data_IF_075560694571
#
_entry.id   IF_075560694571
#
_cell.length_a   1.000
_cell.length_b   1.000
_cell.length_c   1.000
_cell.angle_alpha   90.00
_cell.angle_beta   90.00
_cell.angle_gamma   90.00
#
_symmetry.space_group_name_H-M   'P 1'
#
loop_
_entity.id
_entity.type
_entity.pdbx_description
1 polymer ?
#
# COMPACT_ATOMS: atom_id res chain seq x y z
N UNK A 1 24.93 25.80 -14.29
CA UNK A 1 24.16 25.54 -12.67
C UNK A 1 22.95 24.99 -12.82
N UNK A 2 22.60 23.69 -13.11
CA UNK A 2 21.30 23.27 -13.37
C UNK A 2 21.86 23.00 -11.45
N UNK A 3 20.33 24.17 -10.79
CA UNK A 3 19.32 23.96 -9.82
C UNK A 3 19.07 22.71 -9.71
N UNK A 4 19.52 21.80 -7.89
CA UNK A 4 19.26 20.79 -7.99
C UNK A 4 17.69 20.94 -7.39
N UNK A 5 16.74 20.27 -8.15
CA UNK A 5 15.17 20.48 -8.23
C UNK A 5 14.98 19.77 -6.76
N UNK A 6 15.37 18.56 -6.29
CA UNK A 6 15.77 18.57 -4.56
C UNK A 6 15.34 19.27 -3.93
N UNK A 7 16.13 20.73 -3.89
CA UNK A 7 15.77 21.98 -3.04
C UNK A 7 14.10 22.60 -2.90
N UNK A 8 13.35 22.18 -4.34
CA UNK A 8 12.60 22.62 -4.72
C UNK A 8 11.12 22.02 -4.24
N UNK A 9 11.15 20.83 -3.78
CA UNK A 9 10.05 20.23 -3.11
C UNK A 9 9.99 19.81 -1.61
N UNK A 10 9.22 20.80 -1.35
CA UNK A 10 8.52 20.67 0.41
C UNK A 10 7.55 20.61 1.03
N UNK A 11 6.60 21.09 0.19
CA UNK A 11 4.87 20.80 0.36
C UNK A 11 4.42 19.99 0.04
N UNK A 12 3.86 18.84 0.91
CA UNK A 12 3.19 17.56 0.52
C UNK A 12 1.78 17.32 0.96
N UNK A 13 0.93 17.09 0.61
CA UNK A 13 -0.67 16.93 0.71
C UNK A 13 -0.53 15.42 0.80
N UNK A 14 -1.37 15.11 2.19
CA UNK A 14 -1.31 13.28 2.02
C UNK A 14 -2.88 13.20 2.69
N UNK A 15 -3.24 12.12 1.70
CA UNK A 15 -5.16 12.26 1.70
C UNK A 15 -4.90 10.55 2.17
N UNK A 16 -6.16 10.47 3.06
CA UNK A 16 -6.08 8.97 4.02
C UNK A 16 -4.90 8.50 5.05
N UNK A 17 -4.40 9.89 5.54
CA UNK A 17 -3.60 9.59 6.79
C UNK A 17 -3.76 8.44 7.87
N UNK A 18 -5.40 8.58 8.10
CA UNK A 18 -6.08 8.26 9.65
C UNK A 18 -5.63 6.28 9.15
N UNK A 19 -5.40 5.96 7.10
CA UNK A 19 -5.81 4.22 7.31
C UNK A 19 -4.39 4.00 7.69
N UNK A 20 -4.92 2.56 7.44
CA UNK A 20 -3.13 1.28 7.90
C UNK A 20 -1.90 1.73 6.84
N UNK A 21 -2.22 2.01 5.52
CA UNK A 21 -1.30 2.69 4.49
C UNK A 21 -0.32 4.02 5.02
N UNK A 22 -1.58 4.93 5.07
CA UNK A 22 -1.50 6.45 5.17
C UNK A 22 -0.98 6.90 6.55
N UNK A 23 -1.33 6.03 7.73
CA UNK A 23 -0.44 6.33 9.02
C UNK A 23 1.05 6.05 9.02
N UNK A 24 1.78 5.04 8.25
CA UNK A 24 2.71 4.99 8.13
C UNK A 24 3.51 5.43 7.28
N UNK A 25 2.94 6.30 6.35
CA UNK A 25 3.29 6.76 5.35
C UNK A 25 3.61 8.41 6.27
N UNK A 26 2.88 8.78 7.25
CA UNK A 26 2.60 9.78 7.96
C UNK A 26 3.91 9.92 9.27
N UNK A 27 3.97 8.56 9.33
CA UNK A 27 4.79 8.38 10.78
C UNK A 27 6.43 9.01 9.67
N UNK A 28 6.96 8.13 8.70
CA UNK A 28 7.98 8.41 8.02
C UNK A 28 8.30 9.85 7.09
N UNK A 29 7.41 10.93 6.95
CA UNK A 29 7.32 12.55 6.85
C UNK A 29 7.40 12.95 8.47
N UNK A 30 7.02 12.71 9.20
CA UNK A 30 7.17 13.14 10.84
C UNK A 30 9.04 12.80 10.92
N UNK A 31 9.37 11.83 10.74
CA UNK A 31 10.75 11.26 10.97
C UNK A 31 11.49 11.85 9.97
N UNK A 32 11.36 12.43 8.94
CA UNK A 32 12.02 13.21 7.82
C UNK A 32 11.58 14.69 7.58
N UNK A 33 12.43 15.42 8.57
CA UNK A 33 11.31 17.05 8.74
C UNK A 33 12.56 17.77 7.57
N UNK A 34 12.07 17.68 6.09
CA UNK A 34 12.59 18.44 5.30
C UNK A 34 11.22 18.68 4.80
N UNK A 35 9.78 18.43 4.81
CA UNK A 35 8.70 18.26 4.79
C UNK A 35 7.61 18.69 4.94
N UNK A 36 6.68 19.84 4.52
CA UNK A 36 6.19 20.49 5.46
C UNK A 36 4.77 19.53 4.53
N UNK A 37 3.77 18.82 6.19
CA UNK A 37 3.01 18.14 5.79
C UNK A 37 1.60 18.59 5.73
N UNK A 38 0.84 18.21 5.26
CA UNK A 38 -0.48 19.11 4.96
C UNK A 38 -1.67 17.70 4.91
N UNK A 39 -2.40 17.34 5.82
CA UNK A 39 -2.97 16.12 5.84
C UNK A 39 -4.55 16.73 5.25
N UNK A 40 -5.26 15.50 3.95
CA UNK A 40 -6.74 16.21 3.81
C UNK A 40 -7.16 15.42 4.49
N UNK A 41 -8.32 15.54 5.27
CA UNK A 41 -9.41 14.58 6.38
C UNK A 41 -10.90 15.15 5.67
N UNK A 42 -11.60 14.37 5.91
CA UNK A 42 -13.16 14.61 5.90
C UNK A 42 -13.43 15.39 7.06
N UNK A 43 -13.22 14.73 8.19
CA UNK A 43 -13.32 15.40 9.21
C UNK A 43 -12.47 16.17 10.20
N UNK A 44 -12.51 17.18 10.99
CA UNK A 44 -11.52 18.04 11.61
C UNK A 44 -11.52 17.27 13.22
N UNK A 45 -12.72 16.66 13.68
CA UNK A 45 -12.58 15.82 14.63
C UNK A 45 -11.69 15.15 15.66
N UNK A 46 -10.55 14.79 15.17
CA UNK A 46 -9.47 13.90 14.92
C UNK A 46 -8.35 14.84 15.32
N UNK A 47 -8.26 15.77 14.74
CA UNK A 47 -7.05 16.84 14.71
C UNK A 47 -5.86 16.56 15.86
N UNK A 48 -6.74 16.39 17.30
CA UNK A 48 -5.69 16.51 18.47
C UNK A 48 -4.62 15.37 18.37
N UNK A 49 -5.16 14.50 17.40
CA UNK A 49 -3.98 13.27 17.54
C UNK A 49 -3.33 13.47 16.46
N UNK A 50 -2.94 14.84 15.94
CA UNK A 50 -1.66 14.94 14.66
C UNK A 50 -0.79 15.82 15.73
N UNK A 51 0.48 16.02 15.51
CA UNK A 51 1.49 16.82 15.45
C UNK A 51 1.30 18.32 15.62
N UNK A 52 1.79 19.45 16.68
CA UNK A 52 0.94 20.29 16.25
C UNK A 52 1.78 21.30 14.71
N UNK A 53 2.66 20.68 14.55
CA UNK A 53 3.33 21.15 13.15
C UNK A 53 2.95 20.77 12.16
N UNK A 54 1.58 19.97 11.86
CA UNK A 54 1.39 19.24 10.74
C UNK A 54 0.21 20.26 10.56
N UNK A 55 -0.25 20.62 9.81
CA UNK A 55 -1.24 21.54 8.62
C UNK A 55 -1.92 20.49 8.75
N UNK A 56 -3.72 20.91 9.01
CA UNK A 56 -4.83 20.01 8.98
C UNK A 56 -5.96 20.41 7.67
N UNK A 57 -6.15 20.30 6.75
CA UNK A 57 -7.25 20.98 6.04
C UNK A 57 -7.97 19.84 6.28
N UNK A 58 -9.71 20.53 6.34
CA UNK A 58 -11.03 19.83 5.89
C UNK A 58 -11.10 19.64 4.53
N UNK A 59 -11.21 18.62 4.15
CA UNK A 59 -11.55 18.87 2.33
C UNK A 59 -13.26 17.78 2.46
N UNK A 60 -13.50 18.42 1.33
CA UNK A 60 -14.97 17.58 0.65
C UNK A 60 -14.41 17.01 -0.82
N UNK A 61 -14.52 16.03 -0.60
CA UNK A 61 -14.01 14.64 -1.73
C UNK A 61 -14.49 14.86 -2.73
N UNK A 62 -16.19 15.40 -2.59
CA UNK A 62 -16.78 15.25 -3.97
C UNK A 62 -16.63 17.09 -4.40
N UNK A 63 -16.59 17.68 -3.72
CA UNK A 63 -16.63 18.91 -4.22
C UNK A 63 -14.88 19.52 -4.73
N UNK A 64 -14.71 19.79 -6.13
CA UNK A 64 -13.73 20.10 -7.23
C UNK A 64 -12.76 20.62 -6.64
N UNK A 65 -13.59 22.50 -6.05
CA UNK A 65 -13.54 23.76 -5.84
C UNK A 65 -12.82 23.25 -4.32
N UNK A 66 -13.35 22.58 -3.42
CA UNK A 66 -12.08 22.36 -2.31
C UNK A 66 -10.90 21.74 -2.06
N UNK A 67 -11.20 20.67 -3.09
CA UNK A 67 -9.84 20.00 -3.74
C UNK A 67 -8.59 21.37 -3.94
N UNK A 68 -9.06 21.03 -5.03
CA UNK A 68 -8.21 22.43 -6.02
C UNK A 68 -7.35 23.41 -5.03
N UNK A 69 -8.49 24.14 -3.48
CA UNK A 69 -8.21 25.24 -2.87
C UNK A 69 -7.44 24.52 -1.88
N UNK A 70 -7.89 23.46 -1.52
CA UNK A 70 -6.71 22.89 -0.53
C UNK A 70 -5.56 22.23 -1.03
N UNK A 71 -5.07 22.13 -2.58
CA UNK A 71 -3.34 21.42 -3.08
C UNK A 71 -3.10 22.96 -3.65
N UNK A 72 -3.67 24.17 -3.61
CA UNK A 72 -2.90 25.12 -3.61
C UNK A 72 -1.52 25.67 -3.23
N UNK A 73 -0.81 24.99 -3.85
CA UNK A 73 0.97 25.41 -3.03
C UNK A 73 1.58 24.21 -2.90
N UNK A 74 0.66 22.87 -3.21
CA UNK A 74 1.51 21.79 -2.71
C UNK A 74 2.36 21.30 -4.39
N UNK A 75 3.00 21.12 -3.57
CA UNK A 75 4.37 20.20 -4.93
C UNK A 75 3.99 18.87 -4.96
N UNK A 76 3.68 18.26 -3.70
CA UNK A 76 3.08 16.12 -3.91
C UNK A 76 1.81 16.27 -3.23
N UNK A 77 1.24 15.60 -4.14
CA UNK A 77 0.07 14.44 -3.69
C UNK A 77 0.51 12.96 -3.36
N UNK A 78 0.08 12.76 -1.82
CA UNK A 78 0.26 11.15 -1.84
C UNK A 78 -0.94 10.78 -1.85
N UNK A 79 -1.63 9.96 -2.24
CA UNK A 79 -3.02 9.55 -1.82
C UNK A 79 -2.99 7.84 -0.88
N UNK A 80 -3.75 7.94 0.47
CA UNK A 80 -3.10 6.46 0.59
C UNK A 80 -4.89 6.03 1.02
N UNK A 81 -5.80 6.65 -0.01
CA UNK A 81 -7.17 6.60 0.28
C UNK A 81 -7.43 4.59 0.23
N UNK A 82 -8.13 4.39 0.94
CA UNK A 82 -8.63 3.16 2.01
C UNK A 82 -9.94 2.57 0.09
N UNK A 83 -10.12 1.25 0.47
CA UNK A 83 -10.96 0.65 -0.82
C UNK A 83 -12.16 1.57 -0.90
N UNK A 84 -13.09 1.90 0.21
CA UNK A 84 -14.05 2.73 0.44
C UNK A 84 -14.00 3.88 -0.23
N UNK A 85 -12.65 4.41 -0.46
CA UNK A 85 -12.82 5.82 -1.07
C UNK A 85 -11.80 5.90 -2.61
N UNK A 86 -11.75 4.47 -2.71
CA UNK A 86 -10.82 4.50 -4.29
C UNK A 86 -11.54 5.33 -4.90
N UNK A 87 -13.00 5.31 -5.10
CA UNK A 87 -13.85 6.33 -6.11
C UNK A 87 -13.11 7.58 -6.05
N UNK A 88 -12.96 8.06 -4.91
CA UNK A 88 -12.77 9.67 -5.07
C UNK A 88 -11.42 9.67 -5.64
N UNK A 89 -10.30 9.17 -5.84
CA UNK A 89 -8.66 9.50 -6.68
C UNK A 89 -9.39 9.67 -7.79
N UNK A 90 -9.86 9.62 -8.75
CA UNK A 90 -10.15 10.26 -9.99
C UNK A 90 -10.32 11.99 -9.85
N UNK A 91 -11.07 12.28 -8.84
CA UNK A 91 -11.33 13.69 -8.84
C UNK A 91 -10.32 14.35 -8.25
N UNK A 92 -9.34 13.70 -7.02
CA UNK A 92 -8.34 14.36 -6.52
C UNK A 92 -7.17 14.57 -7.39
N UNK A 93 -6.91 13.70 -7.89
CA UNK A 93 -6.00 13.80 -9.23
C UNK A 93 -6.17 15.24 -10.41
N UNK A 94 -7.47 15.33 -10.92
CA UNK A 94 -7.92 15.95 -11.26
C UNK A 94 -7.66 17.80 -10.84
N UNK A 95 -8.11 17.81 -9.72
CA UNK A 95 -8.15 19.01 -8.76
C UNK A 95 -6.38 19.48 -8.49
N UNK A 96 -5.41 17.95 -8.58
CA UNK A 96 -4.22 18.01 -8.34
C UNK A 96 -3.63 18.75 -9.39
N UNK A 97 -3.59 18.47 -10.34
CA UNK A 97 -3.50 18.85 -11.84
C UNK A 97 -3.77 20.54 -11.57
N UNK A 98 -4.91 20.39 -11.79
CA UNK A 98 -5.24 21.45 -11.68
C UNK A 98 -4.73 22.87 -10.67
N UNK A 99 -4.44 22.58 -9.58
CA UNK A 99 -3.62 22.95 -8.94
C UNK A 99 -2.46 23.23 -9.06
N UNK A 100 -1.32 22.48 -9.98
CA UNK A 100 0.22 22.36 -10.75
C UNK A 100 0.60 21.94 -9.92
N UNK A 101 -0.05 20.64 -8.90
CA UNK A 101 1.01 19.58 -8.51
C UNK A 101 2.14 18.67 -9.02
N UNK A 102 3.26 18.77 -8.70
CA UNK A 102 4.31 17.95 -9.52
C UNK A 102 4.07 16.96 -9.74
N UNK A 103 4.20 16.29 -8.45
CA UNK A 103 4.07 14.92 -8.19
C UNK A 103 2.97 14.18 -7.56
N UNK A 104 2.27 13.25 -8.67
CA UNK A 104 0.93 12.58 -8.07
C UNK A 104 1.21 11.27 -7.93
N UNK A 105 1.35 10.42 -6.63
CA UNK A 105 1.61 9.30 -5.97
C UNK A 105 0.20 8.81 -5.45
N UNK A 106 -0.20 8.26 -6.57
CA UNK A 106 -1.72 7.28 -6.29
C UNK A 106 -1.92 5.95 -5.59
N UNK A 107 -2.72 6.01 -4.79
CA UNK A 107 -3.25 4.70 -3.45
C UNK A 107 -2.76 3.11 -4.25
N UNK A 108 -1.93 2.95 -4.39
CA UNK A 108 -1.76 1.81 -5.47
C UNK A 108 -0.83 0.98 -4.48
N UNK A 109 -0.03 0.54 -3.56
CA UNK A 109 0.51 0.51 -2.76
C UNK A 109 0.26 -1.71 -2.51
N UNK A 110 0.13 -2.37 -3.37
CA UNK A 110 -0.66 -3.48 -3.88
C UNK A 110 0.02 -4.47 -5.24
N UNK A 111 -0.66 -5.07 -5.38
CA UNK A 111 -0.45 -6.07 -6.66
C UNK A 111 -0.11 -5.14 -7.83
N UNK A 112 1.27 -5.94 -8.45
CA UNK A 112 1.38 -5.47 -10.05
C UNK A 112 0.27 -5.51 -10.74
N UNK A 113 0.37 -4.50 -10.79
CA UNK A 113 -1.17 -4.34 -12.30
C UNK A 113 -0.62 -4.31 -13.91
N UNK A 114 1.24 -4.26 -13.84
CA UNK A 114 1.90 -4.32 -14.98
C UNK A 114 1.53 -5.84 -15.31
N UNK A 115 1.69 -6.83 -14.50
CA UNK A 115 1.10 -8.39 -14.85
C UNK A 115 -0.14 -8.15 -15.84
N UNK A 116 -0.15 -8.67 -17.00
CA UNK A 116 -1.55 -8.63 -17.75
C UNK A 116 -2.61 -9.35 -17.25
N UNK A 117 -2.19 -10.71 -16.58
CA UNK A 117 -3.39 -11.51 -15.70
C UNK A 117 -3.99 -10.56 -14.35
N UNK A 118 -3.09 -10.42 -14.18
CA UNK A 118 -3.99 -9.58 -12.88
C UNK A 118 -4.27 -8.50 -12.53
N UNK A 119 -4.14 -7.45 -13.49
CA UNK A 119 -4.64 -6.34 -14.78
C UNK A 119 -5.80 -6.66 -15.22
N UNK A 120 -6.55 -8.04 -15.78
CA UNK A 120 -7.31 -8.26 -15.49
C UNK A 120 -8.80 -8.50 -14.53
N UNK A 121 -8.73 -8.55 -13.70
CA UNK A 121 -9.21 -8.62 -12.34
C UNK A 121 -10.07 -7.16 -12.19
N UNK A 122 -11.72 -8.09 -12.11
CA UNK A 122 -12.93 -6.54 -11.92
C UNK A 122 -12.28 -5.56 -10.71
N UNK A 123 -11.76 -6.19 -9.57
CA UNK A 123 -11.70 -5.56 -8.24
C UNK A 123 -10.68 -4.36 -8.47
N UNK A 124 -9.25 -4.58 -9.69
CA UNK A 124 -8.49 -3.36 -9.66
C UNK A 124 -9.12 -1.96 -11.21
N UNK A 125 -10.35 -2.55 -11.52
CA UNK A 125 -10.91 -1.03 -13.14
C UNK A 125 -10.55 0.30 -12.17
N UNK A 126 -11.20 -0.03 -10.97
CA UNK A 126 -11.02 1.62 -10.81
C UNK A 126 -9.23 1.86 -10.60
N UNK A 127 -8.09 1.48 -9.87
CA UNK A 127 -7.26 1.54 -10.10
C UNK A 127 -6.27 1.37 -11.79
N UNK A 128 -6.60 0.92 -12.65
CA UNK A 128 -6.20 0.97 -13.83
C UNK A 128 -6.84 2.22 -14.24
N UNK A 129 -8.14 2.30 -14.41
CA UNK A 129 -9.10 4.27 -14.99
C UNK A 129 -8.49 4.99 -14.70
N UNK A 130 -7.15 4.92 -13.17
CA UNK A 130 -7.05 5.96 -12.56
C UNK A 130 -5.42 6.00 -13.16
N UNK A 131 -4.67 5.04 -13.39
CA UNK A 131 -3.68 5.11 -14.22
C UNK A 131 -3.34 5.45 -15.40
N UNK A 132 -4.57 5.21 -16.53
CA UNK A 132 -4.69 5.99 -17.39
C UNK A 132 -5.57 7.45 -17.22
N UNK A 133 -5.85 7.86 -16.41
CA UNK A 133 -6.38 8.98 -16.24
C UNK A 133 -5.08 9.96 -16.26
N UNK A 134 -4.35 8.95 -15.01
CA UNK A 134 -3.11 10.15 -14.58
C UNK A 134 -1.84 9.98 -15.49
N UNK A 135 -1.76 8.93 -16.92
CA UNK A 135 -0.87 8.90 -17.97
C UNK A 135 -1.33 10.21 -18.69
N UNK A 136 -2.49 10.58 -19.34
CA UNK A 136 -3.05 11.50 -20.26
C UNK A 136 -2.84 13.03 -19.39
N UNK A 137 -3.22 12.86 -17.81
CA UNK A 137 -3.09 14.54 -17.45
C UNK A 137 -2.19 14.72 -17.36
N UNK A 138 -0.73 13.80 -16.93
CA UNK A 138 0.10 13.89 -16.37
C UNK A 138 1.12 14.83 -18.27
N UNK A 139 0.97 13.82 -19.36
CA UNK A 139 1.40 14.44 -20.07
C UNK A 139 0.79 15.95 -20.99
N UNK A 140 -0.25 16.39 -20.49
CA UNK A 140 -0.84 17.23 -21.00
C UNK A 140 -0.53 18.54 -19.84
N UNK A 141 0.30 18.33 -18.96
CA UNK A 141 0.63 19.06 -17.63
C UNK A 141 2.07 19.36 -17.43
N UNK A 142 2.05 19.99 -16.60
CA UNK A 142 3.50 19.88 -15.61
C UNK A 142 3.63 19.04 -14.77
N UNK A 143 2.71 18.45 -14.34
CA UNK A 143 2.43 17.01 -12.84
C UNK A 143 3.21 16.08 -13.86
N UNK A 144 3.87 15.02 -12.76
CA UNK A 144 3.96 13.44 -13.36
C UNK A 144 3.28 12.98 -12.27
N UNK A 145 3.81 11.21 -12.59
CA UNK A 145 3.16 10.48 -11.31
C UNK A 145 4.09 9.31 -11.01
N UNK A 146 4.52 8.56 -9.89
CA UNK A 146 4.73 7.72 -9.34
C UNK A 146 3.91 6.67 -8.88
N UNK A 147 3.60 5.25 -9.70
CA UNK A 147 3.07 3.82 -9.12
C UNK A 147 3.81 3.25 -8.24
N UNK A 148 3.54 2.62 -7.17
CA UNK A 148 4.23 2.32 -6.14
C UNK A 148 3.48 1.03 -5.75
N UNK A 149 4.05 0.02 -6.07
CA UNK A 149 3.68 -1.19 -6.14
C UNK A 149 4.62 -2.46 -4.97
N UNK A 150 4.35 -3.03 -4.17
CA UNK A 150 4.89 -3.73 -2.92
C UNK A 150 4.67 -5.39 -3.08
N UNK A 151 2.93 -5.40 -3.44
CA UNK A 151 2.57 -6.76 -3.46
C UNK A 151 1.88 -6.57 -1.93
N UNK A 152 2.26 -7.74 -1.19
CA UNK A 152 1.99 -8.30 0.03
C UNK A 152 2.48 -7.63 1.03
N UNK A 153 1.36 -6.47 1.58
CA UNK A 153 1.88 -6.27 3.12
C UNK A 153 1.93 -7.04 4.00
N UNK A 154 3.01 -7.47 4.47
CA UNK A 154 3.02 -8.51 5.20
C UNK A 154 2.54 -8.48 6.94
N UNK A 155 2.91 -7.82 7.73
CA UNK A 155 2.83 -7.35 8.61
C UNK A 155 0.91 -6.95 8.68
N UNK A 156 0.40 -6.31 7.73
CA UNK A 156 -1.07 -6.62 7.74
C UNK A 156 -1.68 -8.24 7.52
N UNK A 157 -0.84 -8.76 6.02
CA UNK A 157 -1.48 -10.17 5.65
C UNK A 157 -1.56 -10.80 6.87
N UNK A 158 -0.11 -11.18 8.36
CA UNK A 158 -0.06 -11.72 9.47
C UNK A 158 -1.37 -11.22 10.58
N UNK A 159 -1.60 -9.83 10.43
CA UNK A 159 -2.12 -9.81 11.74
C UNK A 159 -4.23 -10.39 11.82
N UNK A 160 -4.56 -10.26 13.02
CA UNK A 160 -5.97 -10.39 12.88
C UNK A 160 -6.87 -9.94 12.24
N UNK A 161 -6.72 -8.32 11.65
CA UNK A 161 -7.57 -7.78 11.01
C UNK A 161 -7.44 -8.01 9.19
N UNK A 162 -5.91 -8.35 8.89
CA UNK A 162 -6.03 -8.45 7.79
C UNK A 162 -5.85 -10.67 7.50
N UNK A 163 -6.15 -10.83 8.02
CA UNK A 163 -6.16 -12.71 8.77
C UNK A 163 -6.20 -13.48 7.08
N UNK A 164 -5.06 -12.85 6.02
CA UNK A 164 -4.63 -13.11 5.03
C UNK A 164 -3.89 -14.61 4.55
N UNK A 165 -3.03 -14.65 5.58
CA UNK A 165 -2.14 -15.81 5.81
C UNK A 165 -2.37 -16.31 7.25
N UNK A 166 -2.75 -15.58 8.16
CA UNK A 166 -2.82 -16.07 9.69
C UNK A 166 -3.90 -15.57 10.30
N UNK A 167 -4.70 -16.91 11.12
CA UNK A 167 -5.58 -16.19 11.86
C UNK A 167 -5.22 -16.79 13.20
N UNK A 168 -4.60 -15.83 14.22
CA UNK A 168 -3.89 -16.13 15.69
C UNK A 168 -4.43 -16.60 16.50
N UNK A 169 -5.76 -16.39 16.14
CA UNK A 169 -7.22 -16.72 17.62
C UNK A 169 -7.41 -18.02 17.23
N UNK A 170 -6.93 -18.74 15.91
CA UNK A 170 -7.52 -20.04 15.72
C UNK A 170 -5.89 -21.09 15.86
N UNK A 171 -4.90 -20.18 15.83
CA UNK A 171 -3.49 -20.48 15.14
C UNK A 171 -3.40 -21.59 14.02
N UNK A 172 -4.39 -21.13 12.94
CA UNK A 172 -4.66 -21.26 11.65
C UNK A 172 -3.62 -20.45 10.70
N UNK A 173 -2.79 -21.76 9.62
CA UNK A 173 -1.80 -20.83 8.49
C UNK A 173 -3.08 -21.31 7.80
N UNK A 174 -2.93 -19.78 6.48
CA UNK A 174 -3.80 -20.13 4.97
C UNK A 174 -2.66 -20.36 4.23
N UNK A 175 -2.67 -21.37 3.44
CA UNK A 175 -1.42 -22.22 2.72
C UNK A 175 -2.20 -22.14 1.34
N UNK A 176 -1.88 -21.11 0.20
CA UNK A 176 -2.44 -21.16 -1.10
C UNK A 176 -1.40 -21.62 -1.98
N UNK A 177 -2.32 -22.45 -2.86
CA UNK A 177 -1.41 -23.19 -3.98
C UNK A 177 -0.12 -23.91 -3.65
N UNK A 178 -0.72 -24.86 -2.64
CA UNK A 178 1.03 -25.55 -2.15
C UNK A 178 1.87 -24.63 -1.09
N UNK A 179 2.01 -23.16 -1.41
CA UNK A 179 2.71 -22.39 -0.25
C UNK A 179 4.08 -21.72 -0.79
N UNK A 180 5.11 -23.14 -1.93
CA UNK A 180 5.98 -23.09 -2.26
C UNK A 180 5.98 -21.84 -3.43
N UNK A 181 6.19 -21.29 -3.72
CA UNK A 181 5.32 -20.26 -5.02
C UNK A 181 6.36 -18.96 -3.24
N UNK A 182 7.69 -18.59 -3.95
CA UNK A 182 7.69 -16.91 -3.59
C UNK A 182 7.04 -15.79 -3.92
N UNK A 183 6.65 -14.70 -2.94
CA UNK A 183 6.18 -13.86 -3.43
C UNK A 183 6.78 -13.03 -3.08
N UNK A 184 6.72 -11.69 -3.42
CA UNK A 184 7.39 -10.48 -2.74
C UNK A 184 6.27 -9.60 -1.66
N UNK A 185 7.05 -9.14 -0.35
CA UNK A 185 6.29 -8.98 0.47
C UNK A 185 7.22 -7.63 1.38
N UNK A 186 5.82 -6.58 1.56
CA UNK A 186 7.00 -5.21 2.11
C UNK A 186 6.12 -4.88 3.34
N UNK A 187 6.79 -4.27 4.47
CA UNK A 187 5.69 -3.72 5.38
C UNK A 187 5.63 -2.87 5.29
N UNK A 188 4.51 -2.36 6.16
CA UNK A 188 3.90 -0.91 6.21
C UNK A 188 4.67 0.01 6.51
N UNK A 189 6.04 0.11 7.41
CA UNK A 189 7.46 0.51 7.68
C UNK A 189 7.71 0.98 6.16
N UNK A 190 8.30 0.19 5.52
CA UNK A 190 8.66 0.03 4.34
C UNK A 190 8.31 0.87 3.19
N UNK A 191 6.77 0.56 3.15
CA UNK A 191 5.88 1.21 2.16
C UNK A 191 6.17 3.09 2.80
N UNK A 192 6.31 3.52 4.33
CA UNK A 192 6.02 4.50 4.55
C UNK A 192 7.66 5.38 4.14
N UNK A 193 8.75 4.39 4.32
CA UNK A 193 9.81 5.08 3.53
C UNK A 193 10.17 4.88 2.01
N UNK A 194 9.65 4.08 1.52
CA UNK A 194 9.56 4.32 0.08
C UNK A 194 9.08 5.53 -0.36
N UNK A 195 7.63 6.10 0.28
CA UNK A 195 6.74 7.49 -0.62
C UNK A 195 8.07 8.63 -0.32
N UNK A 196 8.42 8.43 0.92
CA UNK A 196 9.29 9.47 1.09
C UNK A 196 10.79 9.48 0.19
N UNK A 197 11.32 8.12 0.01
CA UNK A 197 12.61 7.67 -1.13
C UNK A 197 12.04 8.07 -2.72
N UNK A 198 11.03 8.15 -2.86
CA UNK A 198 10.54 8.47 -4.06
C UNK A 198 10.42 9.86 -4.06
N UNK A 199 10.80 10.72 -2.95
CA UNK A 199 10.71 12.07 -3.20
C UNK A 199 12.49 12.63 -3.47
N UNK A 200 12.46 12.02 -3.26
CA UNK A 200 14.38 11.94 -2.94
C UNK A 200 15.30 11.79 -3.99
N UNK A 201 14.42 10.84 -5.14
CA UNK A 201 14.70 10.16 -6.33
C UNK A 201 13.78 11.01 -7.22
N UNK A 202 13.11 12.54 -6.95
CA UNK A 202 11.84 12.79 -7.88
C UNK A 202 12.40 12.71 -9.43
N UNK A 203 13.38 12.75 -9.87
CA UNK A 203 13.16 13.05 -11.22
C UNK A 203 13.40 11.88 -11.89
N UNK A 204 14.09 10.39 -11.11
CA UNK A 204 14.28 9.06 -11.48
C UNK A 204 13.41 8.32 -11.37
N UNK A 205 11.94 8.82 -10.61
CA UNK A 205 10.92 7.97 -9.97
C UNK A 205 9.52 8.50 -11.00
N UNK A 206 10.21 9.63 -11.82
CA UNK A 206 8.53 10.42 -12.78
C UNK A 206 7.78 9.76 -13.86
N UNK A 207 7.11 9.35 -13.88
CA UNK A 207 6.02 9.01 -15.00
C UNK A 207 6.23 7.22 -15.14
N UNK A 208 6.89 6.75 -13.94
CA UNK A 208 6.50 5.33 -13.85
C UNK A 208 6.50 4.66 -12.62
N UNK A 209 6.19 2.80 -13.02
CA UNK A 209 5.78 2.03 -11.88
C UNK A 209 7.58 1.72 -10.78
N UNK A 210 7.56 1.68 -9.69
CA UNK A 210 8.50 1.36 -8.51
C UNK A 210 7.65 0.22 -7.71
N UNK A 211 8.52 -0.85 -8.30
CA UNK A 211 8.36 -2.18 -7.40
C UNK A 211 9.29 -1.72 -6.44
N UNK A 212 8.48 -2.32 -5.19
CA UNK A 212 9.84 -2.59 -3.49
C UNK A 212 9.38 -3.41 -3.03
N UNK A 213 10.27 -4.68 -2.15
CA UNK A 213 9.88 -5.66 -0.96
C UNK A 213 11.25 -5.30 -0.24
N UNK A 214 10.39 -6.04 1.10
CA UNK A 214 11.13 -6.42 2.27
C UNK A 214 12.07 -7.68 2.00
N UNK A 215 11.15 -8.48 1.38
CA UNK A 215 11.83 -9.74 0.98
C UNK A 215 11.07 -10.78 0.00
N UNK A 216 11.40 -11.73 -0.71
CA UNK A 216 10.94 -12.69 -1.51
C UNK A 216 10.88 -14.17 -0.32
N UNK A 217 9.79 -14.08 -0.27
CA UNK A 217 9.71 -15.59 0.88
C UNK A 217 8.33 -16.45 0.56
N UNK A 218 8.43 -17.62 0.38
CA UNK A 218 7.21 -18.57 0.25
C UNK A 218 6.62 -18.91 1.52
N UNK A 219 5.64 -18.66 1.44
CA UNK A 219 4.43 -19.42 1.92
C UNK A 219 4.89 -20.52 3.18
N UNK A 220 5.47 -21.36 3.19
CA UNK A 220 5.94 -22.24 3.85
C UNK A 220 7.15 -21.54 4.66
N UNK A 221 8.11 -21.59 4.04
CA UNK A 221 9.16 -20.48 4.75
C UNK A 221 8.81 -19.56 5.72
N UNK A 222 8.00 -19.18 5.74
CA UNK A 222 6.84 -17.77 6.41
C UNK A 222 6.07 -18.70 7.65
N UNK A 223 5.62 -19.79 7.65
CA UNK A 223 4.90 -20.66 8.35
C UNK A 223 6.27 -21.54 9.11
N UNK A 224 6.89 -21.56 8.75
CA UNK A 224 8.24 -22.24 9.81
C UNK A 224 8.63 -21.04 10.84
N UNK A 225 8.79 -19.52 10.03
CA UNK A 225 8.94 -18.29 11.12
C UNK A 225 7.89 -18.30 11.56
N UNK A 226 6.87 -18.56 11.45
CA UNK A 226 5.73 -18.47 12.44
C UNK A 226 5.66 -19.62 13.43
N UNK A 227 6.15 -20.67 13.37
CA UNK A 227 5.91 -21.80 14.46
C UNK A 227 6.84 -21.43 15.10
N UNK A 228 9.02 -21.16 14.76
CA UNK A 228 9.53 -20.34 15.60
C UNK A 228 9.48 -19.76 16.36
N UNK A 229 8.72 -18.45 16.21
CA UNK A 229 8.12 -17.61 16.81
C UNK A 229 7.77 -17.73 18.52
N UNK A 230 6.73 -18.67 17.84
CA UNK A 230 5.52 -19.17 18.79
C UNK A 230 6.01 -20.29 19.78
N UNK A 231 6.86 -20.96 18.88
CA UNK A 231 7.52 -21.72 20.01
C UNK A 231 7.07 -22.23 21.71
N UNK A 232 7.39 -21.05 22.02
CA UNK A 232 7.18 -21.08 23.19
C UNK A 232 5.42 -21.07 24.29
N UNK A 233 4.54 -20.66 23.20
CA UNK A 233 3.16 -20.34 23.42
C UNK A 233 2.41 -21.00 23.70
N UNK A 234 2.90 -22.43 25.09
CA UNK A 234 1.79 -23.09 25.07
C UNK A 234 2.05 -24.27 24.92
N UNK A 235 2.40 -24.81 23.19
CA UNK A 235 2.55 -25.74 23.01
C UNK A 235 1.69 -26.51 21.78
N UNK A 236 0.59 -25.52 22.22
CA UNK A 236 -0.31 -25.65 20.55
C UNK A 236 0.38 -25.44 19.29
N UNK A 237 -0.09 -26.52 18.23
CA UNK A 237 0.29 -26.12 16.94
C UNK A 237 -0.08 -25.56 16.28
N UNK A 238 0.33 -25.16 14.63
CA UNK A 238 -0.53 -24.15 13.53
C UNK A 238 -1.00 -25.42 12.95
N UNK A 239 -2.22 -25.26 12.32
CA UNK A 239 -3.42 -25.71 11.51
C UNK A 239 -3.12 -25.16 10.23
N UNK A 240 -3.25 -26.00 9.41
CA UNK A 240 -2.85 -25.41 7.85
C UNK A 240 -3.98 -26.06 7.12
N UNK A 241 -4.55 -24.70 6.68
CA UNK A 241 -5.81 -24.68 5.67
C UNK A 241 -5.30 -24.09 4.33
N UNK A 242 -5.39 -25.47 3.33
CA UNK A 242 -4.71 -25.74 1.65
C UNK A 242 -6.10 -25.18 1.12
N UNK A 243 -5.79 -23.67 0.26
CA UNK A 243 -6.58 -23.20 -0.31
C UNK A 243 -6.04 -23.20 -2.15
N UNK A 244 -6.62 -24.03 -2.77
CA UNK A 244 -6.67 -23.36 -4.04
C UNK A 244 -7.09 -21.98 -4.66
N UNK A 245 -6.23 -20.89 -5.20
CA UNK A 245 -6.43 -19.43 -5.85
C UNK A 245 -7.36 -19.35 -6.82
N UNK A 246 -6.97 -20.71 -7.16
CA UNK A 246 -7.89 -20.64 -8.78
C UNK A 246 -9.72 -20.76 -8.35
N UNK A 247 -9.95 -22.11 -7.30
CA UNK A 247 -11.05 -21.77 -6.77
C UNK A 247 -11.21 -20.40 -6.42
N UNK A 248 -10.97 -19.91 -5.25
CA UNK A 248 -11.13 -18.25 -4.53
C UNK A 248 -11.62 -17.67 -5.83
N UNK A 249 -10.86 -17.66 -6.93
CA UNK A 249 -11.18 -16.24 -8.40
C UNK A 249 -12.21 -16.86 -8.41
N UNK A 250 -12.68 -18.22 -8.92
CA UNK A 250 -13.96 -18.90 -9.57
C UNK A 250 -15.13 -18.44 -8.60
N UNK A 251 -14.84 -18.30 -7.21
CA UNK A 251 -15.94 -17.91 -6.15
C UNK A 251 -16.61 -16.51 -6.43
N UNK A 252 -15.50 -15.97 -6.72
CA UNK A 252 -15.00 -14.44 -6.32
C UNK A 252 -16.20 -13.89 -7.37
N UNK A 253 -15.95 -14.70 -8.82
CA UNK A 253 -16.60 -13.86 -10.84
C UNK A 253 -17.89 -14.35 -9.81
N UNK A 254 -17.94 -15.58 -9.17
CA UNK A 254 -19.88 -16.09 -9.23
C UNK A 254 -20.76 -14.94 -8.24
N UNK A 255 -20.07 -14.40 -7.17
CA UNK A 255 -19.96 -13.39 -6.38
C UNK A 255 -20.46 -12.26 -6.91
N UNK A 256 -19.53 -11.57 -8.08
CA UNK A 256 -19.62 -10.83 -8.49
C UNK A 256 -20.88 -10.64 -9.79
N UNK A 257 -20.82 -11.67 -10.48
CA UNK A 257 -21.94 -11.61 -11.20
C UNK A 257 -23.56 -11.95 -10.70
N UNK A 258 -23.46 -12.45 -9.36
CA UNK A 258 -25.05 -11.88 -8.36
C UNK A 258 -25.17 -10.50 -7.46
N UNK A 259 -24.16 -9.30 -8.04
CA UNK A 259 -23.86 -8.29 -7.83
C UNK A 259 -23.28 -8.26 -6.09
N UNK A 260 -22.31 -9.16 -6.19
CA UNK A 260 -21.88 -9.20 -4.19
C UNK A 260 -20.84 -8.20 -4.29
N UNK A 261 -20.52 -7.35 -4.21
CA UNK A 261 -18.94 -6.61 -3.63
C UNK A 261 -18.04 -6.70 -2.19
N UNK A 262 -18.34 -8.02 -1.79
CA UNK A 262 -17.80 -8.03 -0.21
C UNK A 262 -16.74 -7.90 -0.56
N UNK A 263 -15.78 -7.92 0.71
CA UNK A 263 -14.24 -8.03 1.29
C UNK A 263 -13.93 -9.59 0.97
N UNK A 264 -14.61 -10.88 0.81
CA UNK A 264 -14.60 -12.06 0.20
C UNK A 264 -14.60 -12.22 -1.07
N UNK A 265 -14.79 -10.82 -2.14
CA UNK A 265 -14.95 -11.00 -3.82
C UNK A 265 -13.71 -10.51 -3.86
N UNK A 266 -13.17 -9.02 -3.10
CA UNK A 266 -11.46 -8.80 -3.17
C UNK A 266 -10.80 -9.63 -3.05
N UNK A 267 -10.79 -10.50 -1.77
CA UNK A 267 -9.58 -11.58 -1.62
C UNK A 267 -9.54 -12.47 -2.12
N UNK A 268 -10.82 -13.06 -2.91
CA UNK A 268 -10.37 -13.92 -3.89
C UNK A 268 -9.49 -13.60 -4.80
N UNK A 269 -9.69 -12.56 -5.60
CA UNK A 269 -8.54 -12.02 -6.62
C UNK A 269 -7.25 -11.44 -5.72
N UNK A 270 -7.36 -10.85 -4.89
CA UNK A 270 -5.82 -10.80 -3.88
C UNK A 270 -5.46 -11.66 -3.82
N UNK A 271 -5.42 -12.88 -3.49
CA UNK A 271 -5.09 -14.12 -2.84
C UNK A 271 -4.25 -14.52 -4.50
N UNK A 272 -4.74 -14.70 -5.29
CA UNK A 272 -4.54 -14.85 -6.92
C UNK A 272 -3.22 -14.39 -7.27
N UNK A 273 -3.76 -12.73 -6.93
CA UNK A 273 -2.70 -11.65 -7.43
C UNK A 273 -1.05 -12.23 -6.98
N UNK A 274 -1.41 -12.65 -5.43
CA UNK A 274 -0.30 -12.12 -4.50
C UNK A 274 0.82 -13.76 -4.73
N UNK A 275 -0.15 -14.75 -4.79
CA UNK A 275 0.77 -16.21 -4.59
C UNK A 275 0.25 -17.38 -5.78
N UNK A 276 -0.05 -16.75 -6.63
CA UNK A 276 -0.49 -17.32 -8.34
C UNK A 276 0.55 -17.65 -8.92
N UNK A 277 1.47 -18.72 -9.57
CA UNK A 277 1.99 -18.51 -10.69
C UNK A 277 2.30 -17.71 -11.60
N UNK A 278 2.77 -16.84 -11.92
CA UNK A 278 2.42 -16.46 -13.39
C UNK A 278 1.80 -14.78 -13.02
N UNK A 279 0.87 -14.38 -11.67
CA UNK A 279 0.50 -13.02 -11.55
C UNK A 279 0.83 -12.40 -11.39
N UNK A 280 2.29 -12.26 -10.93
CA UNK A 280 3.01 -11.30 -10.73
C UNK A 280 3.21 -10.65 -9.05
N UNK A 281 2.95 -11.56 -8.17
CA UNK A 281 3.69 -11.38 -6.71
C UNK A 281 4.62 -11.42 -6.43
N UNK A 282 5.66 -11.62 -7.46
CA UNK A 282 6.93 -11.74 -7.19
C UNK A 282 7.67 -11.10 -8.06
N UNK A 283 8.25 -10.02 -7.63
CA UNK A 283 9.15 -8.97 -8.16
C UNK A 283 10.41 -9.80 -8.61
N UNK A 284 10.91 -10.23 -10.20
CA UNK A 284 11.65 -10.64 -10.56
C UNK A 284 12.71 -9.52 -10.26
N UNK A 285 12.43 -8.15 -10.64
CA UNK A 285 13.13 -6.77 -10.19
C UNK A 285 12.63 -6.22 -10.03
N UNK A 286 12.85 -5.27 -8.38
CA UNK A 286 12.43 -4.35 -7.88
C UNK A 286 13.31 -3.02 -7.81
N UNK A 287 13.02 -1.97 -7.32
CA UNK A 287 13.77 -0.62 -7.38
C UNK A 287 14.51 0.07 -5.97
N UNK A 288 14.44 -1.11 -5.07
CA UNK A 288 15.31 -1.47 -4.25
C UNK A 288 16.62 -0.75 -3.84
N UNK A 289 17.59 -0.99 -4.86
CA UNK A 289 18.69 -0.23 -5.12
C UNK A 289 18.58 1.27 -5.01
N UNK A 290 17.87 1.79 -6.32
CA UNK A 290 17.45 3.30 -6.53
C UNK A 290 17.28 3.91 -5.45
N UNK A 291 16.25 3.04 -4.41
CA UNK A 291 15.77 4.39 -3.57
C UNK A 291 16.51 3.93 -2.19
N UNK A 292 17.70 3.21 -2.01
CA UNK A 292 18.40 2.74 -1.19
C UNK A 292 17.37 1.86 0.00
N UNK A 293 16.49 1.04 -0.32
CA UNK A 293 15.61 0.31 0.53
C UNK A 293 16.57 -0.93 0.49
N UNK A 294 16.61 -1.33 1.70
CA UNK A 294 17.22 -2.69 2.32
C UNK A 294 16.45 -3.31 2.65
N UNK A 295 16.57 -5.27 1.86
CA UNK A 295 15.97 -6.04 2.34
C UNK A 295 16.04 -6.54 3.77
N UNK A 296 14.97 -7.37 4.62
CA UNK A 296 15.63 -7.79 5.34
C UNK A 296 15.27 -9.15 5.37
N UNK A 297 16.22 -9.63 6.45
CA UNK A 297 16.59 -11.28 6.53
C UNK A 297 15.26 -12.10 7.85
N UNK A 298 15.74 -13.39 7.69
CA UNK A 298 14.86 -14.04 8.26
C UNK A 298 14.83 -13.86 9.64
N UNK A 299 15.40 -12.99 10.58
CA UNK A 299 15.83 -12.34 12.03
C UNK A 299 14.93 -11.20 12.09
N UNK A 300 14.98 -10.51 10.96
CA UNK A 300 14.21 -8.98 10.94
C UNK A 300 12.14 -9.40 10.88
N UNK A 301 11.89 -10.39 9.91
CA UNK A 301 11.06 -11.37 9.44
C UNK A 301 10.42 -11.80 11.15
N UNK A 302 11.56 -12.34 11.52
CA UNK A 302 10.82 -12.77 12.89
C UNK A 302 10.69 -12.05 14.03
N UNK A 303 11.11 -10.76 13.95
CA UNK A 303 10.97 -9.55 14.51
C UNK A 303 9.65 -9.08 14.55
N UNK A 304 9.16 -8.97 13.04
CA UNK A 304 8.14 -7.84 12.67
C UNK A 304 6.98 -9.20 13.09
N UNK A 305 7.21 -10.37 12.71
CA UNK A 305 6.32 -11.53 13.60
C UNK A 305 5.90 -11.51 14.80
N UNK A 306 6.92 -11.30 15.66
CA UNK A 306 6.67 -10.78 17.22
C UNK A 306 6.12 -9.65 17.71
N UNK A 307 6.21 -8.94 16.88
CA UNK A 307 5.67 -7.16 16.63
C UNK A 307 3.95 -7.28 16.74
N UNK A 308 3.72 -7.76 14.98
CA UNK A 308 2.55 -7.98 15.13
C UNK A 308 1.52 -9.01 15.76
N UNK A 309 1.83 -10.17 16.24
CA UNK A 309 1.59 -10.82 16.98
C UNK A 309 1.25 -10.50 18.62
N UNK A 310 2.29 -9.24 19.08
CA UNK A 310 1.87 -8.48 20.00
C UNK A 310 0.42 -7.55 20.75
N UNK A 311 0.01 -7.42 21.76
CA UNK A 311 -0.96 -6.67 21.99
C UNK A 311 -0.59 -5.10 21.33
N UNK A 312 0.05 -4.97 21.05
CA UNK A 312 0.68 -3.21 20.89
C UNK A 312 0.79 -3.37 19.32
N UNK A 313 1.22 -4.41 18.16
CA UNK A 313 1.39 -4.40 16.67
C UNK A 313 -0.32 -4.56 16.82
N UNK A 314 -1.20 -5.10 17.00
CA UNK A 314 -2.27 -5.91 17.23
C UNK A 314 -3.69 -4.25 16.95
N UNK A 315 -3.09 -3.46 18.17
CA UNK A 315 -3.86 -2.19 18.25
C UNK A 315 -2.91 -0.86 17.22
N UNK A 316 -1.53 -0.97 16.77
CA UNK A 316 -1.27 -0.33 15.92
C UNK A 316 -1.92 -0.36 14.60
N UNK A 317 -2.18 -1.51 13.79
CA UNK A 317 -2.84 -1.72 12.98
C UNK A 317 -4.47 -2.43 12.89
N UNK A 318 -5.08 -1.36 14.40
CA UNK A 318 -6.54 -1.45 14.68
C UNK A 318 -7.00 -0.23 13.66
N UNK A 319 -6.29 0.66 13.48
CA UNK A 319 -6.83 2.26 12.89
C UNK A 319 -6.40 2.31 11.55
#
# INVERSE_FOLDING_TARGET
>A
MKEDLRSRIKNVALAGATGIVGSYILAAFCQNKRYNLTLLVRDKSNIASFPPHITVIQVDYDSNESLVSALRGQDVLVSALGKAALHCQGRLVDAAVAANVRRIIPSEFGANLRNPKTRKFPTYALKISLENQLARSCELSNSSYTLIYTNCLLDWAISSRGALLVDQSKRLFKLYDGGNNKFSTTSLATVGHTVVAVLDHFEATANRVICVQDAAISQIELLELVKEVTAGDGGQEWDVLHIDTGDAETRALAALKQGALTSEVFYGFAVRAAFAPGYGGHFAHCDNELLGIKGIGRDEIKRLIRHVFSEDGQQALSH
#
